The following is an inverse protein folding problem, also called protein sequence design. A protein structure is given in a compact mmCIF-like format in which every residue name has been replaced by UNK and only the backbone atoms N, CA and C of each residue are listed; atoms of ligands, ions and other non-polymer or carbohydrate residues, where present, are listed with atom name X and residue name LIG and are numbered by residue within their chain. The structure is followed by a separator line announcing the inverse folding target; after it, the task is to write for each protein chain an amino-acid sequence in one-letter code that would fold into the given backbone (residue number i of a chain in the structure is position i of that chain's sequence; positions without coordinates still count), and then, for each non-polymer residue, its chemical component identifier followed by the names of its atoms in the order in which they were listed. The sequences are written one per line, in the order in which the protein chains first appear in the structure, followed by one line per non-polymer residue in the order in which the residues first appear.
data_IF_602088005746
#
_entry.id   IF_602088005746
#
_cell.length_a   1.000
_cell.length_b   1.000
_cell.length_c   1.000
_cell.angle_alpha   90.00
_cell.angle_beta   90.00
_cell.angle_gamma   90.00
#
_symmetry.space_group_name_H-M   'P 1'
#
loop_
_entity.id
_entity.type
_entity.pdbx_description
1 polymer ?
#
# COMPACT_ATOMS: atom_id res chain seq x y z
N UNK A 1 -14.05 8.15 3.28
CA UNK A 1 -12.92 7.73 3.91
C UNK A 1 -12.01 7.75 2.31
N UNK A 2 -11.10 8.73 2.35
CA UNK A 2 -9.55 8.68 0.84
C UNK A 2 -9.28 7.58 1.15
N UNK A 3 -8.86 7.02 2.05
CA UNK A 3 -7.51 5.84 2.42
C UNK A 3 -6.18 6.41 2.11
N UNK A 4 -6.16 7.56 2.25
CA UNK A 4 -4.76 8.50 2.38
C UNK A 4 -4.41 8.20 3.82
N UNK A 5 -2.81 7.79 4.10
CA UNK A 5 -2.50 7.67 5.23
C UNK A 5 -1.04 9.21 5.19
N UNK A 6 -0.99 9.93 6.33
CA UNK A 6 0.03 10.79 6.32
C UNK A 6 0.82 9.81 7.34
N UNK A 7 2.32 9.81 6.92
CA UNK A 7 3.71 9.01 6.84
C UNK A 7 4.10 9.88 7.85
N UNK A 8 3.97 11.30 7.54
CA UNK A 8 5.08 12.19 7.84
C UNK A 8 4.70 13.11 9.23
N UNK A 9 3.11 12.82 9.49
CA UNK A 9 2.56 12.91 11.02
C UNK A 9 2.50 11.73 11.68
N UNK A 10 2.84 10.45 11.06
CA UNK A 10 2.60 9.65 11.54
C UNK A 10 4.08 9.23 12.24
N UNK A 11 4.83 9.71 11.74
CA UNK A 11 6.46 8.76 12.19
C UNK A 11 7.18 10.37 12.02
N UNK A 12 8.86 10.09 13.30
CA UNK A 12 10.19 10.91 12.92
C UNK A 12 11.07 9.99 13.03
N UNK A 13 12.05 10.11 12.69
CA UNK A 13 12.17 11.28 11.16
C UNK A 13 11.41 11.16 10.54
N UNK A 14 11.36 12.30 9.48
CA UNK A 14 10.24 12.37 8.43
C UNK A 14 11.00 12.88 7.33
N UNK A 15 12.13 13.18 7.08
CA UNK A 15 13.42 13.46 5.85
C UNK A 15 14.33 12.16 5.92
N UNK A 16 14.52 11.99 4.59
CA UNK A 16 15.69 10.73 4.26
C UNK A 16 15.78 9.54 5.09
N UNK A 17 14.62 8.81 4.95
CA UNK A 17 13.52 8.07 5.69
C UNK A 17 13.14 7.46 4.66
N UNK A 18 12.47 6.00 5.16
CA UNK A 18 11.68 4.97 4.54
C UNK A 18 10.77 4.74 5.94
N UNK A 19 9.60 4.39 5.31
CA UNK A 19 8.45 3.97 6.18
C UNK A 19 7.73 3.04 5.30
N UNK A 20 7.01 2.32 6.27
CA UNK A 20 6.47 0.98 6.00
C UNK A 20 4.52 1.23 6.29
N UNK A 21 3.98 0.66 5.33
CA UNK A 21 2.14 0.68 5.99
C UNK A 21 1.96 -0.54 5.06
N UNK A 22 1.24 -1.38 6.13
CA UNK A 22 0.44 -2.82 6.08
C UNK A 22 -0.85 -3.04 6.28
N UNK A 23 -1.52 -3.72 4.97
CA UNK A 23 -2.83 -4.01 5.42
C UNK A 23 -2.90 -5.76 5.25
N UNK A 24 -3.90 -6.57 5.65
CA UNK A 24 -3.91 -7.74 4.86
C UNK A 24 -5.86 -7.62 4.34
N UNK A 25 -5.74 -8.10 3.20
CA UNK A 25 -6.81 -8.46 2.47
C UNK A 25 -7.54 -10.23 2.62
N UNK A 26 -8.27 -10.71 3.18
CA UNK A 26 -8.89 -12.03 3.07
C UNK A 26 -9.83 -11.51 1.90
N UNK A 27 -9.31 -13.07 1.06
CA UNK A 27 -10.17 -13.44 0.02
C UNK A 27 -11.29 -14.87 0.17
N UNK A 28 -12.30 -15.12 -0.57
CA UNK A 28 -12.92 -16.32 -0.26
C UNK A 28 -12.08 -17.62 -1.57
N UNK A 29 -11.11 -17.18 -2.10
CA UNK A 29 -10.88 -18.13 -3.28
C UNK A 29 -9.59 -17.32 -4.10
N UNK A 30 -8.89 -18.00 -4.97
CA UNK A 30 -7.62 -17.70 -5.62
C UNK A 30 -8.05 -16.72 -6.90
N UNK A 31 -7.85 -15.62 -6.59
CA UNK A 31 -8.59 -14.21 -7.93
C UNK A 31 -7.16 -13.14 -8.10
N UNK A 32 -7.57 -13.34 -8.98
CA UNK A 32 -6.45 -11.54 -9.31
C UNK A 32 -7.35 -10.41 -8.97
N UNK A 33 -6.96 -9.04 -8.23
CA UNK A 33 -7.81 -8.01 -8.42
C UNK A 33 -6.65 -6.75 -8.52
N UNK A 34 -7.14 -5.62 -8.95
CA UNK A 34 -6.32 -4.68 -8.97
C UNK A 34 -6.07 -3.94 -7.68
N UNK A 35 -4.94 -3.40 -6.88
CA UNK A 35 -4.61 -2.35 -6.03
C UNK A 35 -4.35 -1.10 -6.76
N UNK A 36 -5.23 -0.22 -6.35
CA UNK A 36 -4.89 1.47 -6.65
C UNK A 36 -4.00 2.15 -6.09
N UNK A 37 -2.78 2.46 -6.42
CA UNK A 37 -2.06 3.42 -5.35
C UNK A 37 -1.37 5.02 -5.91
N UNK A 38 -1.61 5.24 -4.40
CA UNK A 38 -0.54 6.64 -4.98
C UNK A 38 0.42 6.70 -3.96
N UNK A 39 1.62 7.60 -4.00
CA UNK A 39 2.73 8.04 -3.08
C UNK A 39 3.61 9.40 -3.34
N UNK A 40 3.34 10.02 -2.03
CA UNK A 40 4.72 11.05 -1.82
C UNK A 40 6.08 10.35 -1.52
N UNK A 41 7.24 10.05 -1.38
CA UNK A 41 8.24 9.95 -2.88
C UNK A 41 7.27 8.60 -3.44
N UNK A 42 8.24 7.89 -3.20
CA UNK A 42 8.56 6.82 -4.51
C UNK A 42 7.94 5.68 -3.42
N UNK A 43 7.45 4.41 -3.98
CA UNK A 43 7.44 3.18 -3.50
C UNK A 43 7.49 1.71 -4.10
N UNK A 44 7.67 0.69 -2.86
CA UNK A 44 7.64 -0.32 -3.16
C UNK A 44 6.56 -1.15 -2.94
N UNK A 45 5.62 -2.12 -3.65
CA UNK A 45 4.78 -3.07 -3.18
C UNK A 45 5.35 -4.50 -3.09
N UNK A 46 4.83 -4.71 -1.84
CA UNK A 46 4.88 -7.06 -1.48
C UNK A 46 3.75 -7.28 -1.98
N UNK A 47 3.12 -8.29 -2.18
CA UNK A 47 2.47 -9.46 -1.14
C UNK A 47 2.69 -10.48 -0.75
N UNK A 48 2.22 -10.77 0.24
CA UNK A 48 2.91 -12.25 1.13
C UNK A 48 4.65 -12.41 1.02
N UNK A 49 4.99 -11.07 1.38
CA UNK A 49 6.72 -11.47 1.78
C UNK A 49 7.44 -10.96 -0.52
N UNK A 50 6.54 -10.87 -0.70
CA UNK A 50 6.97 -11.33 -2.32
C UNK A 50 6.81 -9.64 -3.19
N UNK A 51 8.12 -9.21 -3.47
CA UNK A 51 8.28 -7.84 -4.40
C UNK A 51 7.63 -8.03 -5.50
N UNK A 52 6.56 -7.28 -5.83
CA UNK A 52 5.47 -7.23 -7.22
C UNK A 52 5.88 -5.64 -7.73
N UNK A 53 6.17 -4.63 -7.37
CA UNK A 53 5.72 -3.52 -7.87
C UNK A 53 7.21 -2.06 -7.13
N UNK A 54 7.79 -1.71 -7.98
CA UNK A 54 8.28 -0.80 -7.75
C UNK A 54 8.43 0.33 -8.99
N UNK A 55 8.66 1.71 -8.19
CA UNK A 55 8.70 2.89 -8.81
C UNK A 55 9.03 3.87 -7.83
N UNK A 56 10.38 4.46 -8.27
CA UNK A 56 11.30 4.72 -7.45
C UNK A 56 11.53 6.47 -8.10
N UNK A 57 11.25 7.02 -7.63
CA UNK A 57 10.87 8.80 -8.09
C UNK A 57 9.96 9.51 -7.62
N UNK A 58 10.47 10.95 -7.22
CA UNK A 58 10.22 11.95 -6.73
C UNK A 58 8.96 12.37 -7.32
N UNK A 59 7.89 12.22 -6.44
CA UNK A 59 6.38 12.35 -6.96
C UNK A 59 5.61 12.91 -5.86
N UNK A 60 4.44 13.84 -6.17
CA UNK A 60 3.10 14.18 -5.49
C UNK A 60 2.53 13.15 -5.43
N UNK A 61 1.43 12.64 -4.25
CA UNK A 61 -0.02 12.10 -4.15
C UNK A 61 -0.54 12.21 -5.08
N UNK A 62 -0.57 11.29 -6.16
CA UNK A 62 -2.23 11.37 -7.12
C UNK A 62 -3.22 9.87 -6.61
N UNK A 63 -4.30 9.92 -6.14
CA UNK A 63 -4.79 8.46 -6.11
C UNK A 63 -4.90 8.07 -7.68
N UNK A 64 -4.89 6.84 -7.43
CA UNK A 64 -5.63 5.62 -8.22
C UNK A 64 -4.18 5.86 -9.21
N UNK A 65 -3.07 6.66 -9.24
CA UNK A 65 -1.87 6.71 -10.11
C UNK A 65 -1.45 5.41 -10.32
N UNK A 66 -1.10 4.54 -10.01
CA UNK A 66 -0.44 3.01 -9.88
C UNK A 66 -1.67 2.10 -9.85
N UNK A 67 -1.48 1.01 -11.14
CA UNK A 67 -2.26 0.18 -11.14
C UNK A 67 -1.49 -1.36 -11.33
N UNK A 68 -2.06 -1.70 -10.07
CA UNK A 68 -1.11 -3.04 -9.32
C UNK A 68 -1.79 -4.17 -9.32
N UNK A 69 -1.75 -5.65 -10.21
CA UNK A 69 -2.63 -6.51 -10.00
C UNK A 69 -1.97 -7.59 -8.91
N UNK A 70 -2.70 -7.59 -7.79
CA UNK A 70 -2.68 -8.91 -6.91
C UNK A 70 -3.24 -10.23 -7.19
N UNK A 71 -2.01 -11.17 -7.72
CA UNK A 71 -2.57 -12.41 -7.06
C UNK A 71 -3.13 -13.16 -5.91
N UNK A 72 -4.32 -12.74 -5.45
CA UNK A 72 -4.83 -12.94 -4.00
C UNK A 72 -4.77 -14.73 -4.07
N UNK A 73 -4.66 -15.51 -2.80
CA UNK A 73 -4.75 -16.67 -2.44
C UNK A 73 -5.54 -16.74 -1.49
N UNK A 74 -6.74 -17.69 -2.02
CA UNK A 74 -7.54 -18.09 -0.64
C UNK A 74 -7.39 -17.83 0.64
N UNK A 75 -7.93 -17.33 1.62
CA UNK A 75 -7.45 -17.07 3.17
C UNK A 75 -7.13 -15.19 2.84
N UNK A 76 -6.07 -15.08 3.93
CA UNK A 76 -5.90 -13.89 4.20
C UNK A 76 -4.16 -13.48 3.43
N UNK A 77 -3.96 -12.77 2.70
CA UNK A 77 -3.08 -11.78 1.68
C UNK A 77 -2.39 -10.72 2.59
N UNK A 78 -0.99 -10.73 2.81
CA UNK A 78 -0.61 -9.61 3.32
C UNK A 78 -0.32 -8.57 2.37
N UNK A 79 -0.03 -7.20 2.07
CA UNK A 79 0.30 -6.05 1.48
C UNK A 79 0.98 -5.50 2.11
N UNK A 80 2.13 -5.39 1.96
CA UNK A 80 3.00 -4.31 2.36
C UNK A 80 3.85 -3.04 1.75
N UNK A 81 3.11 -1.88 2.12
CA UNK A 81 3.79 -0.70 1.24
C UNK A 81 5.05 -0.24 2.09
N UNK A 82 6.22 -0.16 1.26
CA UNK A 82 7.29 0.50 1.33
C UNK A 82 7.53 2.01 0.90
N UNK A 83 7.73 2.92 1.64
CA UNK A 83 7.48 4.51 0.92
C UNK A 83 8.84 4.79 1.07
N UNK A 84 9.55 5.36 0.07
CA UNK A 84 10.58 6.31 0.33
C UNK A 84 10.04 7.80 0.96
N UNK A 85 10.95 8.45 1.44
CA UNK A 85 10.87 9.88 1.36
C UNK A 85 12.03 10.86 1.81
N UNK A 86 12.49 11.54 0.48
CA UNK A 86 12.97 12.77 0.67
C UNK A 86 12.76 14.28 1.54
N UNK A 87 11.84 15.01 1.19
CA UNK A 87 10.94 15.07 2.36
C UNK A 87 9.90 16.55 2.15
N UNK A 88 9.43 17.26 3.71
CA UNK A 88 8.18 17.92 3.11
C UNK A 88 6.98 16.99 3.76
N UNK A 89 6.86 16.52 2.30
CA UNK A 89 5.08 15.72 2.41
C UNK A 89 5.22 14.20 2.33
N UNK A 90 4.94 13.55 2.83
CA UNK A 90 5.20 11.85 3.21
C UNK A 90 4.11 11.00 3.32
N UNK A 91 3.20 11.12 2.21
CA UNK A 91 1.74 10.27 2.07
C UNK A 91 1.73 9.20 1.23
N UNK A 92 0.56 8.29 1.55
CA UNK A 92 0.23 7.14 0.49
C UNK A 92 -0.98 6.97 0.98
N UNK A 93 -1.74 6.64 -0.58
CA UNK A 93 -3.38 5.40 -0.09
C UNK A 93 -3.04 4.78 -1.06
N UNK A 94 -3.96 3.70 -0.58
CA UNK A 94 -4.33 2.51 -1.59
C UNK A 94 -5.69 2.06 -1.14
N UNK A 95 -6.12 1.41 -2.39
CA UNK A 95 -7.24 0.94 -2.59
C UNK A 95 -7.38 -0.62 -3.69
N UNK A 96 -8.10 -1.52 -2.97
CA UNK A 96 -8.04 -3.05 -3.85
C UNK A 96 -9.36 -2.50 -4.40
N UNK A 97 -9.51 -3.03 -6.19
CA UNK A 97 -10.83 -3.27 -6.31
C UNK A 97 -11.43 -4.22 -5.92
N UNK A 98 -12.50 -4.29 -5.82
CA UNK A 98 -13.96 -5.50 -5.19
C UNK A 98 -15.09 -5.43 -5.69
N UNK A 99 -15.28 -5.68 -6.71
CA UNK A 99 -16.60 -5.67 -7.66
C UNK A 99 -17.26 -6.24 -6.95
N UNK A 100 -16.78 -7.99 -6.73
CA UNK A 100 -17.85 -8.47 -6.10
C UNK A 100 -17.74 -8.38 -4.83
N UNK A 101 -17.66 -7.08 -4.07
CA UNK A 101 -17.90 -6.98 -2.69
C UNK A 101 -17.62 -8.46 -1.70
N UNK A 102 -16.53 -8.99 -1.87
CA UNK A 102 -16.77 -10.25 -1.46
C UNK A 102 -15.15 -10.37 -0.52
N UNK A 103 -14.65 -9.60 -0.37
CA UNK A 103 -13.08 -9.10 -0.03
C UNK A 103 -13.48 -8.28 1.21
N UNK A 104 -12.31 -8.75 2.55
CA UNK A 104 -12.46 -7.96 3.67
C UNK A 104 -10.77 -7.64 4.11
N UNK A 105 -11.11 -6.15 4.34
CA UNK A 105 -9.92 -5.59 4.30
C UNK A 105 -9.50 -5.20 5.85
N UNK A 106 -8.18 -5.59 6.54
CA UNK A 106 -7.79 -5.25 7.83
C UNK A 106 -6.38 -4.45 7.90
N UNK A 107 -6.86 -3.50 9.02
CA UNK A 107 -4.79 -3.14 9.01
C UNK A 107 -4.33 -4.24 10.05
N UNK A 108 -2.93 -4.49 9.94
CA UNK A 108 -2.12 -5.27 10.88
C UNK A 108 -1.93 -4.46 11.96
N UNK A 109 -2.31 -5.08 12.77
CA UNK A 109 -1.26 -4.19 14.08
C UNK A 109 -0.17 -4.65 13.86
N UNK A 110 0.67 -4.08 14.23
CA UNK A 110 2.55 -4.08 14.32
C UNK A 110 2.40 -4.78 15.92
N UNK A 111 3.39 -6.16 15.77
CA UNK A 111 3.75 -6.61 16.29
C UNK A 111 4.86 -5.84 16.96
N UNK A 112 4.70 -5.33 18.42
CA UNK A 112 6.02 -4.71 19.03
C UNK A 112 7.31 -5.29 19.49
#
# INVERSE_FOLDING_TARGET
PSGILDLGAAMTPNIDTVGYASFAIHSPEDKDVSLLVGSDDGIKVYLNGTPLYTKRIARILIEDEDHITLSLKKGWNTVLLKVDQGAVFWTVCAKVTDPDGVLRVAAMAGED
#
